data_IF_270188894648
#
_entry.id   IF_270188894648
#
_cell.length_a   1.000
_cell.length_b   1.000
_cell.length_c   1.000
_cell.angle_alpha   90.00
_cell.angle_beta   90.00
_cell.angle_gamma   90.00
#
_symmetry.space_group_name_H-M   'P 1'
#
loop_
_entity.id
_entity.type
_entity.pdbx_description
1 polymer ?
#
# COMPACT_ATOMS: atom_id res chain seq x y z
N UNK A 1 -30.03 51.57 10.88
CA UNK A 1 -28.89 52.99 10.62
C UNK A 1 -28.37 52.85 11.91
N UNK A 2 -27.43 53.35 11.96
CA UNK A 2 -26.28 53.38 12.71
C UNK A 2 -26.42 53.46 14.12
N UNK A 3 -25.46 53.74 14.93
CA UNK A 3 -25.10 54.37 16.49
C UNK A 3 -24.35 53.49 17.53
N UNK A 4 -22.89 53.03 16.81
CA UNK A 4 -21.96 53.87 17.56
C UNK A 4 -21.40 53.19 18.74
N UNK A 5 -20.05 51.96 18.90
CA UNK A 5 -19.09 52.33 19.60
C UNK A 5 -18.61 53.75 20.20
N UNK A 6 -18.45 53.61 21.51
CA UNK A 6 -16.76 54.33 21.15
C UNK A 6 -16.65 53.39 23.04
N UNK A 7 -15.52 53.39 23.60
CA UNK A 7 -13.95 53.62 23.26
C UNK A 7 -13.04 53.63 24.13
N UNK A 8 -11.76 53.19 24.22
CA UNK A 8 -10.74 53.40 25.15
C UNK A 8 -11.00 52.52 26.74
N UNK A 9 -10.15 51.64 26.43
CA UNK A 9 -8.81 51.87 27.37
C UNK A 9 -7.13 51.20 26.58
N UNK A 10 -6.52 52.57 26.67
CA UNK A 10 -5.26 52.32 26.11
C UNK A 10 -4.06 51.90 27.15
N UNK A 11 -2.82 51.05 26.63
CA UNK A 11 -2.18 50.90 27.89
C UNK A 11 -1.39 50.20 26.76
N UNK A 12 -0.43 50.90 25.98
CA UNK A 12 0.75 50.65 25.90
C UNK A 12 1.28 50.02 26.69
N UNK A 13 1.94 49.11 26.37
CA UNK A 13 3.58 48.30 26.80
C UNK A 13 4.42 47.99 26.06
N UNK A 14 5.30 48.91 25.64
CA UNK A 14 6.43 48.32 24.84
C UNK A 14 6.92 47.54 25.77
N UNK A 15 8.01 46.29 25.08
CA UNK A 15 8.99 45.96 25.35
C UNK A 15 9.34 44.87 26.57
N UNK A 16 10.22 44.30 26.36
CA UNK A 16 11.60 43.77 25.26
C UNK A 16 11.52 42.30 24.85
N UNK A 17 12.38 42.55 23.97
CA UNK A 17 12.76 41.15 23.31
C UNK A 17 14.10 40.64 24.64
N UNK A 18 14.13 39.11 24.15
CA UNK A 18 14.55 37.83 25.33
C UNK A 18 14.32 36.77 24.75
N UNK A 19 15.62 35.93 24.25
CA UNK A 19 15.64 34.51 24.44
C UNK A 19 15.11 33.85 23.77
N UNK A 20 15.91 33.70 22.77
CA UNK A 20 16.07 32.53 22.17
C UNK A 20 16.18 30.70 23.23
N UNK A 21 15.28 30.37 22.48
CA UNK A 21 15.27 28.73 23.21
C UNK A 21 15.16 27.91 22.59
N UNK A 22 16.19 27.80 21.92
CA UNK A 22 16.20 26.77 21.33
C UNK A 22 16.46 25.38 21.68
N UNK A 23 14.99 24.94 22.37
CA UNK A 23 14.93 23.72 22.94
C UNK A 23 14.71 22.49 21.94
N UNK A 24 15.84 22.43 21.10
CA UNK A 24 15.75 20.68 20.52
C UNK A 24 14.42 19.95 20.18
N UNK A 25 13.83 20.13 19.76
CA UNK A 25 13.06 19.59 18.72
C UNK A 25 13.50 18.32 18.45
N UNK A 26 13.67 17.43 19.01
CA UNK A 26 14.09 15.99 19.00
C UNK A 26 13.76 15.53 17.91
N UNK A 27 13.85 15.29 16.49
CA UNK A 27 13.50 14.83 15.64
C UNK A 27 13.70 13.35 15.69
N UNK A 28 12.37 12.90 16.36
CA UNK A 28 11.50 11.51 16.79
C UNK A 28 11.54 10.66 14.83
N UNK A 29 12.78 10.37 15.04
CA UNK A 29 12.56 9.50 13.30
C UNK A 29 11.72 8.44 13.47
N UNK A 30 11.05 8.20 12.96
CA UNK A 30 10.35 6.80 12.64
C UNK A 30 11.29 5.90 12.70
N UNK A 31 11.62 5.06 13.65
CA UNK A 31 12.08 3.97 13.84
C UNK A 31 12.07 2.70 13.20
N UNK A 32 11.33 2.83 11.92
CA UNK A 32 10.95 1.67 10.99
C UNK A 32 10.83 2.57 9.84
N UNK A 33 12.31 2.10 8.80
CA UNK A 33 12.19 2.21 7.74
C UNK A 33 11.51 0.90 6.84
N UNK A 34 10.25 0.54 7.33
CA UNK A 34 9.50 -0.62 6.63
C UNK A 34 9.21 0.21 5.33
N UNK A 35 9.77 0.07 3.99
CA UNK A 35 9.44 0.38 2.61
C UNK A 35 7.81 0.20 2.54
N UNK A 36 7.35 1.35 2.31
CA UNK A 36 5.80 1.32 2.51
C UNK A 36 4.97 0.05 1.13
N UNK A 37 4.21 -0.42 1.29
CA UNK A 37 3.58 -1.50 0.54
C UNK A 37 3.33 -0.93 -1.04
N UNK A 38 3.25 0.02 -1.20
CA UNK A 38 2.93 0.58 -2.64
C UNK A 38 4.57 0.97 -3.84
N UNK A 39 5.58 1.26 -2.59
CA UNK A 39 6.85 1.54 -3.27
C UNK A 39 7.43 0.11 -3.76
N UNK A 40 6.39 -1.24 -3.79
CA UNK A 40 6.97 -2.51 -3.83
C UNK A 40 5.99 -2.74 -5.15
N UNK A 41 4.90 -2.25 -5.32
CA UNK A 41 4.04 -2.91 -6.24
C UNK A 41 4.29 -2.43 -7.83
N UNK A 42 4.54 -2.97 -8.74
CA UNK A 42 5.06 -3.26 -10.00
C UNK A 42 4.01 -3.12 -10.87
N UNK A 43 2.59 -2.33 -10.19
CA UNK A 43 0.89 -2.02 -10.51
C UNK A 43 0.66 -3.73 -10.81
N UNK A 44 -0.48 -3.31 -12.12
CA UNK A 44 -1.80 -4.69 -12.04
C UNK A 44 -0.63 -5.28 -12.96
N UNK A 45 -0.91 -6.38 -12.42
CA UNK A 45 -0.34 -7.75 -12.36
C UNK A 45 -1.22 -8.72 -14.62
N UNK A 46 -0.80 -9.05 -15.17
CA UNK A 46 -1.37 -9.71 -15.79
C UNK A 46 -2.80 -11.00 -15.61
N UNK A 47 -1.61 -11.56 -13.86
CA UNK A 47 -2.89 -12.71 -13.69
C UNK A 47 -4.38 -11.98 -13.13
N UNK A 48 -3.94 -10.46 -12.73
CA UNK A 48 -5.10 -10.08 -12.00
C UNK A 48 -6.48 -10.03 -13.21
N UNK A 49 -5.65 -9.43 -14.25
CA UNK A 49 -6.57 -9.19 -15.28
C UNK A 49 -7.43 -10.71 -16.21
N UNK A 50 -6.16 -11.73 -15.91
CA UNK A 50 -7.35 -12.70 -16.28
C UNK A 50 -8.02 -13.60 -15.32
N UNK A 51 -7.75 -13.44 -13.95
CA UNK A 51 -8.65 -13.24 -13.01
C UNK A 51 -9.97 -12.57 -12.95
N UNK A 52 -10.25 -11.66 -13.25
CA UNK A 52 -10.99 -10.97 -13.27
C UNK A 52 -11.73 -10.89 -14.67
N UNK A 53 -11.27 -11.69 -15.56
CA UNK A 53 -11.93 -12.23 -16.88
C UNK A 53 -12.37 -13.64 -16.97
N UNK A 54 -12.03 -14.01 -16.45
CA UNK A 54 -12.39 -15.46 -15.53
C UNK A 54 -13.43 -15.62 -14.30
N UNK A 55 -13.69 -14.87 -13.35
CA UNK A 55 -14.00 -14.51 -12.31
C UNK A 55 -14.10 -14.99 -11.11
N UNK A 56 -13.01 -15.57 -11.24
CA UNK A 56 -11.56 -16.09 -10.19
C UNK A 56 -11.76 -15.25 -9.02
N UNK A 57 -12.27 -16.03 -7.78
CA UNK A 57 -11.50 -15.48 -6.77
C UNK A 57 -10.05 -15.77 -6.08
N UNK A 58 -9.68 -14.70 -5.55
CA UNK A 58 -8.38 -15.72 -4.72
C UNK A 58 -8.58 -17.29 -3.72
N UNK A 59 -10.37 -17.21 -3.16
CA UNK A 59 -10.74 -18.72 -2.40
C UNK A 59 -10.72 -19.74 -3.81
N UNK A 60 -10.98 -19.42 -4.86
CA UNK A 60 -10.77 -20.47 -5.73
C UNK A 60 -9.57 -20.98 -6.49
N UNK A 61 -8.42 -19.66 -6.34
CA UNK A 61 -7.14 -20.44 -6.47
C UNK A 61 -6.34 -21.55 -5.13
N UNK A 62 -7.00 -20.71 -4.14
CA UNK A 62 -6.33 -21.23 -2.50
C UNK A 62 -6.95 -22.98 -3.14
N UNK A 63 -8.09 -22.98 -3.43
CA UNK A 63 -9.32 -24.50 -3.21
C UNK A 63 -8.41 -25.47 -4.52
N UNK A 64 -8.03 -24.81 -5.35
CA UNK A 64 -7.48 -25.65 -6.26
C UNK A 64 -5.91 -25.87 -6.27
N UNK A 65 -5.25 -25.39 -5.29
CA UNK A 65 -3.69 -25.23 -5.22
C UNK A 65 -3.66 -27.06 -4.64
N UNK A 66 -2.34 -27.65 -4.82
CA UNK A 66 -2.40 -28.83 -4.19
C UNK A 66 -1.23 -28.81 -3.28
N UNK A 67 -1.03 -27.20 -3.34
CA UNK A 67 0.66 -26.97 -1.97
C UNK A 67 -0.56 -25.80 -1.28
N UNK A 68 0.32 -25.60 -0.06
CA UNK A 68 0.05 -24.23 0.73
C UNK A 68 -0.11 -23.09 0.26
N UNK A 69 -1.40 -22.93 -0.58
CA UNK A 69 -1.13 -21.68 -1.43
C UNK A 69 -2.28 -20.17 -0.08
N UNK A 70 -1.74 -19.52 0.20
CA UNK A 70 -2.68 -18.44 0.71
C UNK A 70 -3.49 -17.07 0.14
N UNK A 71 -4.22 -16.41 0.51
CA UNK A 71 -5.10 -16.08 0.00
C UNK A 71 -4.02 -14.39 0.17
N UNK A 72 -2.99 -14.30 1.24
CA UNK A 72 -1.85 -13.24 1.00
C UNK A 72 -1.32 -13.50 0.20
N UNK A 73 -0.51 -14.41 -0.69
CA UNK A 73 0.13 -15.36 -1.44
C UNK A 73 -0.48 -14.75 -2.77
N UNK A 74 -1.79 -14.77 -3.14
CA UNK A 74 -2.72 -14.43 -4.03
C UNK A 74 -2.76 -12.94 -4.23
N UNK A 75 -3.24 -12.39 -3.35
CA UNK A 75 -3.60 -10.98 -2.97
C UNK A 75 -2.39 -10.11 -3.43
N UNK A 76 -1.23 -10.83 -3.21
CA UNK A 76 -0.21 -9.82 -2.95
C UNK A 76 0.28 -9.86 -4.73
N UNK A 77 0.14 -11.20 -5.27
CA UNK A 77 0.40 -11.51 -7.23
C UNK A 77 -0.33 -10.75 -8.03
N UNK A 78 -1.68 -10.29 -7.34
CA UNK A 78 -2.98 -9.81 -8.21
C UNK A 78 -2.36 -8.14 -8.15
N UNK A 79 -1.87 -7.71 -6.82
CA UNK A 79 -1.30 -6.65 -6.49
C UNK A 79 0.05 -6.04 -7.28
N UNK A 80 0.59 -6.94 -8.09
CA UNK A 80 2.17 -7.02 -8.51
C UNK A 80 2.90 -6.63 -7.60
N UNK A 81 2.82 -7.15 -6.44
CA UNK A 81 3.94 -7.45 -5.36
C UNK A 81 5.00 -8.31 -5.58
N UNK A 82 6.50 -8.35 -5.78
CA UNK A 82 7.43 -8.82 -6.31
C UNK A 82 7.32 -10.59 -5.50
N UNK A 83 6.67 -12.05 -5.82
CA UNK A 83 7.21 -12.75 -4.71
C UNK A 83 8.49 -13.24 -5.42
N UNK A 84 8.15 -14.60 -4.92
CA UNK A 84 9.43 -15.22 -5.16
C UNK A 84 9.25 -16.08 -6.19
N UNK A 85 10.68 -17.17 -6.90
CA UNK A 85 10.28 -17.87 -8.02
C UNK A 85 9.36 -19.24 -6.63
N UNK A 86 9.48 -19.58 -6.19
CA UNK A 86 8.32 -20.55 -5.58
C UNK A 86 6.68 -20.27 -5.36
N UNK A 87 7.21 -19.11 -5.07
CA UNK A 87 5.64 -18.72 -4.39
C UNK A 87 4.69 -18.06 -5.89
N UNK A 88 5.45 -17.78 -7.09
CA UNK A 88 5.27 -17.64 -8.30
C UNK A 88 4.56 -18.99 -9.02
N UNK A 89 5.38 -20.05 -8.63
CA UNK A 89 5.45 -21.18 -9.12
C UNK A 89 3.99 -22.06 -8.84
N UNK A 90 3.51 -21.61 -7.55
CA UNK A 90 2.58 -21.96 -6.91
C UNK A 90 1.08 -21.48 -7.55
N UNK A 91 1.13 -20.22 -7.47
CA UNK A 91 0.29 -19.26 -8.01
C UNK A 91 -0.35 -19.68 -9.50
N UNK A 92 0.90 -20.36 -10.27
CA UNK A 92 0.69 -20.45 -11.39
C UNK A 92 0.23 -21.66 -11.36
N UNK A 93 0.37 -22.76 -10.64
CA UNK A 93 0.19 -24.16 -10.49
C UNK A 93 -1.38 -24.16 -10.42
N UNK A 94 -1.53 -23.48 -9.35
CA UNK A 94 -2.98 -22.91 -8.86
C UNK A 94 -3.86 -22.65 -9.72
N UNK A 95 -3.38 -21.57 -10.50
CA UNK A 95 -4.00 -21.04 -11.50
C UNK A 95 -4.51 -21.88 -12.73
N UNK A 96 -3.44 -22.43 -13.01
CA UNK A 96 -3.91 -24.07 -14.18
C UNK A 96 -4.72 -24.68 -13.41
N UNK A 97 -4.80 -25.60 -12.48
CA UNK A 97 -5.63 -25.87 -12.51
C UNK A 97 -7.14 -25.83 -12.04
N UNK A 98 -7.11 -24.38 -11.75
CA UNK A 98 -8.30 -23.53 -11.19
C UNK A 98 -9.35 -23.53 -12.70
N UNK A 99 -8.07 -23.02 -13.62
CA UNK A 99 -9.01 -22.90 -14.94
C UNK A 99 -9.07 -23.85 -15.88
N UNK A 100 -8.01 -24.91 -15.67
CA UNK A 100 -7.69 -25.56 -17.07
C UNK A 100 -7.11 -25.55 -17.92
N UNK A 101 -6.19 -24.41 -17.65
CA UNK A 101 -5.34 -24.00 -19.37
C UNK A 101 -4.15 -23.99 -18.39
N UNK A 102 -2.76 -23.54 -19.54
CA UNK A 102 -1.83 -23.99 -19.16
C UNK A 102 -0.83 -22.22 -19.97
N UNK A 103 -1.12 -21.23 -19.35
CA UNK A 103 -0.51 -20.46 -19.83
C UNK A 103 0.76 -20.52 -19.12
N UNK A 104 2.13 -19.29 -19.96
CA UNK A 104 3.43 -19.29 -19.30
C UNK A 104 3.32 -18.52 -17.94
N UNK A 105 4.07 -18.58 -17.17
CA UNK A 105 4.89 -17.39 -16.28
C UNK A 105 4.91 -16.31 -16.29
N UNK A 106 5.85 -16.35 -17.64
CA UNK A 106 5.53 -14.48 -17.98
C UNK A 106 4.08 -14.03 -18.66
N UNK A 107 3.39 -14.63 -18.67
CA UNK A 107 1.62 -14.11 -18.84
C UNK A 107 1.39 -14.00 -17.85
N UNK A 108 1.87 -14.30 -16.75
CA UNK A 108 0.77 -14.39 -15.77
C UNK A 108 1.15 -12.94 -14.52
N UNK A 109 2.50 -12.99 -14.94
CA UNK A 109 3.77 -12.10 -13.90
C UNK A 109 4.73 -11.48 -15.33
N UNK A 110 4.81 -9.91 -15.01
CA UNK A 110 5.65 -9.14 -15.79
C UNK A 110 7.03 -8.91 -15.37
N UNK A 111 7.92 -9.73 -14.27
CA UNK A 111 8.67 -9.82 -13.68
C UNK A 111 8.88 -11.26 -13.84
#
# INVERSE_FOLDING_TARGET
MSGSDPSANDTVHSEPVQSESVLSESVQLPRTHRRQPEEREQGVQPLAILMQRLQLSAHDLVSASPRQLTHKMVSRAVKGRWLTINSRRQVHEAFCLATGTAPLISELFNY
#
